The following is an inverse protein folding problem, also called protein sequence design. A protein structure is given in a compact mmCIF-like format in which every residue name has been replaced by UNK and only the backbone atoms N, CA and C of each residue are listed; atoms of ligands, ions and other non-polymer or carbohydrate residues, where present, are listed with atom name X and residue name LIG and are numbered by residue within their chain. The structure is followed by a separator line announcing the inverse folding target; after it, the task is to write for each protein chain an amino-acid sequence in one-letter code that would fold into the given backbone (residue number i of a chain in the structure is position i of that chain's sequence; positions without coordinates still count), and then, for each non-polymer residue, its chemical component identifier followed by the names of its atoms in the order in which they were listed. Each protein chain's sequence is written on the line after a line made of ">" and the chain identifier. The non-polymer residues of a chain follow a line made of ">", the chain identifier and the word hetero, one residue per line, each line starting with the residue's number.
data_IF_601166641660
#
_entry.id   IF_601166641660
#
_cell.length_a   1.000
_cell.length_b   1.000
_cell.length_c   1.000
_cell.angle_alpha   90.00
_cell.angle_beta   90.00
_cell.angle_gamma   90.00
#
_symmetry.space_group_name_H-M   'P 1'
#
loop_
_entity.id
_entity.type
_entity.pdbx_description
1 polymer ?
#
# COMPACT_ATOMS: atom_id res chain seq x y z
N UNK A 1 -3.91 -2.93 -42.68
CA UNK A 1 -3.75 -3.96 -41.42
C UNK A 1 -3.46 -2.90 -40.10
N UNK A 2 -4.49 -2.31 -39.82
CA UNK A 2 -4.09 -1.56 -38.88
C UNK A 2 -3.95 -1.42 -37.75
N UNK A 3 -3.21 -1.81 -36.49
CA UNK A 3 -2.45 -1.87 -35.73
C UNK A 3 -3.16 -0.77 -34.88
N UNK A 4 -4.41 -1.23 -34.03
CA UNK A 4 -4.72 -0.52 -32.83
C UNK A 4 -3.84 -0.78 -31.61
N UNK A 5 -2.63 0.51 -31.92
CA UNK A 5 -2.13 0.48 -30.09
C UNK A 5 -3.23 1.24 -29.37
N UNK A 6 -3.81 -0.37 -28.58
CA UNK A 6 -4.34 -0.07 -27.54
C UNK A 6 -3.20 0.70 -26.19
N UNK A 7 -3.35 2.20 -26.50
CA UNK A 7 -2.96 2.30 -25.28
C UNK A 7 -3.55 2.38 -24.44
N UNK A 8 -2.55 1.20 -23.38
CA UNK A 8 -3.28 0.89 -22.09
C UNK A 8 -3.27 2.46 -21.22
N UNK A 9 -4.30 3.46 -21.13
CA UNK A 9 -4.26 4.68 -20.13
C UNK A 9 -3.96 3.75 -19.15
N UNK A 10 -3.17 3.67 -18.51
CA UNK A 10 -2.72 3.32 -16.84
C UNK A 10 -3.12 4.54 -15.89
N UNK A 11 -4.70 4.43 -15.52
CA UNK A 11 -5.45 5.67 -14.42
C UNK A 11 -4.37 6.54 -13.81
N UNK A 12 -4.48 7.46 -13.58
CA UNK A 12 -3.72 8.38 -12.98
C UNK A 12 -4.34 7.58 -11.53
N UNK A 13 -2.64 7.65 -10.47
CA UNK A 13 -3.16 7.35 -9.08
C UNK A 13 -3.86 8.37 -8.17
N UNK A 14 -4.83 7.62 -8.32
CA UNK A 14 -6.01 8.12 -7.01
C UNK A 14 -5.45 9.58 -5.45
N UNK A 15 -5.46 10.67 -5.85
CA UNK A 15 -5.15 11.14 -4.66
C UNK A 15 -6.24 11.48 -3.82
N UNK A 16 -5.73 11.10 -2.53
CA UNK A 16 -7.27 10.72 -1.68
C UNK A 16 -7.08 11.87 -0.60
N UNK A 17 -7.95 12.82 0.11
CA UNK A 17 -8.36 13.71 1.29
C UNK A 17 -7.67 12.70 2.56
N UNK A 18 -6.91 13.43 3.75
CA UNK A 18 -6.68 12.64 4.83
C UNK A 18 -7.94 12.12 5.36
N UNK A 19 -9.18 12.63 5.37
CA UNK A 19 -10.02 12.14 5.89
C UNK A 19 -10.80 10.87 5.13
N UNK A 20 -9.94 10.40 4.35
CA UNK A 20 -10.75 8.61 3.77
C UNK A 20 -9.33 7.93 4.51
N UNK A 21 -8.87 8.43 5.39
CA UNK A 21 -8.00 7.30 6.31
C UNK A 21 -8.67 6.66 6.54
N UNK A 22 -9.53 6.19 7.58
CA UNK A 22 -10.13 5.59 7.90
C UNK A 22 -11.07 4.44 7.09
N UNK A 23 -10.80 4.53 5.96
CA UNK A 23 -11.84 3.94 4.55
C UNK A 23 -10.72 3.05 3.78
N UNK A 24 -9.40 3.52 4.13
CA UNK A 24 -8.10 2.81 3.29
C UNK A 24 -8.39 1.05 3.28
N UNK A 25 -8.66 0.64 4.98
CA UNK A 25 -8.56 -0.81 4.76
C UNK A 25 -9.97 -1.56 4.11
N UNK A 26 -11.19 -0.89 4.24
CA UNK A 26 -12.32 -1.50 3.56
C UNK A 26 -11.86 -1.29 1.89
N UNK A 27 -11.73 0.03 1.19
CA UNK A 27 -10.90 -0.05 0.23
C UNK A 27 -10.02 -0.74 -0.56
N UNK A 28 -8.82 -1.36 0.28
CA UNK A 28 -7.98 -2.38 0.05
C UNK A 28 -8.89 -3.89 0.07
N UNK A 29 -9.57 -4.27 1.02
CA UNK A 29 -10.35 -5.21 0.81
C UNK A 29 -12.10 -5.48 -0.23
N UNK A 30 -11.84 -4.42 -1.16
CA UNK A 30 -12.51 -4.13 -1.92
C UNK A 30 -14.37 -4.72 -1.33
N UNK A 31 -15.01 -5.33 -2.39
CA UNK A 31 -16.49 -5.96 -2.52
C UNK A 31 -16.62 -7.20 -1.17
N UNK A 32 -15.42 -8.22 -0.93
CA UNK A 32 -15.51 -9.18 0.14
C UNK A 32 -14.50 -8.76 1.22
N UNK A 33 -14.89 -9.22 2.69
CA UNK A 33 -14.54 -9.15 3.83
C UNK A 33 -13.15 -9.89 3.70
N UNK A 34 -11.59 -9.65 3.66
CA UNK A 34 -10.58 -10.59 3.70
C UNK A 34 -9.44 -10.14 4.34
N UNK A 35 -8.47 -10.87 4.66
CA UNK A 35 -7.37 -9.49 5.09
C UNK A 35 -6.59 -9.06 4.40
N UNK A 36 -5.61 -7.93 4.31
CA UNK A 36 -5.54 -6.33 4.40
C UNK A 36 -3.70 -6.50 4.82
N UNK A 37 -3.30 -5.75 3.43
CA UNK A 37 -1.96 -5.63 3.64
C UNK A 37 -2.39 -3.83 2.71
N UNK A 38 -2.15 -2.95 4.12
CA UNK A 38 -1.58 -1.13 3.90
C UNK A 38 -0.03 -1.20 3.71
N UNK A 39 0.54 -0.74 2.89
CA UNK A 39 1.91 -0.37 2.54
C UNK A 39 2.16 1.10 2.45
N UNK A 40 2.70 1.55 3.21
CA UNK A 40 2.83 3.33 3.63
C UNK A 40 4.50 3.25 3.15
N UNK A 41 4.53 4.35 2.00
CA UNK A 41 5.85 5.38 1.74
C UNK A 41 5.88 6.14 1.20
N UNK A 42 6.96 6.80 0.48
CA UNK A 42 7.20 8.07 0.19
C UNK A 42 8.06 7.70 -1.20
N UNK A 43 8.46 8.90 -2.11
CA UNK A 43 9.35 8.88 -3.32
C UNK A 43 10.64 10.07 -2.48
N UNK A 44 10.53 10.51 -1.27
CA UNK A 44 12.09 10.96 -0.27
C UNK A 44 12.19 9.62 0.21
N UNK A 45 11.49 8.89 0.39
CA UNK A 45 12.16 7.65 1.37
C UNK A 45 12.90 7.19 0.94
N UNK A 46 14.34 6.93 1.11
CA UNK A 46 14.98 6.29 0.85
C UNK A 46 14.84 4.46 1.32
N UNK A 47 14.74 4.27 2.33
CA UNK A 47 14.64 2.72 2.82
C UNK A 47 13.22 2.62 2.07
N UNK A 48 12.69 3.16 1.74
CA UNK A 48 11.35 2.40 0.68
C UNK A 48 11.49 2.37 -0.54
N UNK A 49 12.56 2.80 -1.22
CA UNK A 49 13.35 2.66 -2.44
C UNK A 49 13.80 0.97 -2.37
N UNK A 50 14.67 1.26 -1.31
CA UNK A 50 15.29 -0.29 -1.16
C UNK A 50 14.87 -1.44 -0.36
N UNK A 51 13.72 -0.96 -0.21
CA UNK A 51 12.93 -2.21 0.45
C UNK A 51 11.90 -2.69 -1.16
N UNK A 52 11.86 -2.25 -1.70
CA UNK A 52 10.87 -2.34 -2.85
C UNK A 52 11.08 -3.73 -3.80
N UNK A 53 12.36 -3.89 -4.14
CA UNK A 53 12.51 -4.79 -4.95
C UNK A 53 12.78 -6.23 -4.24
N UNK A 54 12.63 -6.13 -3.20
CA UNK A 54 12.73 -7.56 -2.07
C UNK A 54 10.93 -8.04 -1.14
N UNK A 55 9.67 -6.91 -1.79
CA UNK A 55 9.06 -6.94 -1.53
C UNK A 55 7.92 -7.10 -2.79
N UNK A 56 8.56 -6.64 -3.77
CA UNK A 56 7.35 -6.69 -5.04
C UNK A 56 6.87 -8.04 -5.16
N UNK A 57 7.46 -9.28 -4.88
CA UNK A 57 6.68 -10.33 -5.58
C UNK A 57 5.77 -10.82 -4.28
N UNK A 58 5.61 -10.40 -3.01
CA UNK A 58 4.64 -10.50 -2.10
C UNK A 58 4.09 -9.60 -2.41
N UNK A 59 3.76 -8.51 -2.68
CA UNK A 59 2.74 -7.14 -3.20
C UNK A 59 1.95 -7.75 -4.44
N UNK A 60 2.81 -8.23 -5.29
CA UNK A 60 1.93 -8.46 -6.37
C UNK A 60 1.39 -10.05 -6.74
N UNK A 61 1.69 -11.03 -5.27
CA UNK A 61 1.03 -12.20 -5.14
C UNK A 61 -0.35 -12.13 -4.19
N UNK A 62 -0.26 -11.09 -3.49
CA UNK A 62 -1.20 -11.01 -2.48
C UNK A 62 -2.95 -11.04 -2.97
N UNK A 63 -3.24 -10.67 -3.51
CA UNK A 63 -4.20 -10.67 -4.26
C UNK A 63 -4.61 -12.66 -4.86
N UNK A 64 -3.98 -13.21 -4.82
CA UNK A 64 -3.93 -14.80 -5.62
C UNK A 64 -3.97 -15.30 -4.46
N UNK A 65 -3.41 -15.40 -3.28
CA UNK A 65 -2.90 -15.77 -1.83
C UNK A 65 -4.80 -15.08 -0.85
N UNK A 66 -5.64 -14.51 -1.85
CA UNK A 66 -7.07 -14.15 -0.55
C UNK A 66 -6.88 -12.34 0.15
N UNK A 67 -5.46 -11.84 -0.16
CA UNK A 67 -5.95 -10.68 0.28
C UNK A 67 -6.25 -9.48 -0.29
N UNK A 68 -6.53 -8.74 0.32
CA UNK A 68 -6.35 -7.38 -0.29
C UNK A 68 -5.02 -6.34 0.03
N UNK A 69 -4.64 -5.57 -0.84
CA UNK A 69 -3.27 -5.09 -1.00
C UNK A 69 -3.47 -3.22 -1.00
N UNK A 70 -3.02 -2.38 -0.61
CA UNK A 70 -3.21 -1.29 -1.46
C UNK A 70 -1.51 -0.03 -0.62
N UNK A 71 -1.30 -0.21 -1.57
CA UNK A 71 0.37 1.14 -1.55
C UNK A 71 -0.67 2.26 -1.36
N UNK A 72 0.15 2.99 -0.02
CA UNK A 72 -0.28 4.58 0.03
C UNK A 72 0.86 5.17 0.09
N UNK A 73 0.81 6.26 -0.86
CA UNK A 73 2.18 7.35 -0.54
C UNK A 73 1.90 8.37 0.13
N UNK A 74 2.65 8.79 1.08
CA UNK A 74 1.86 10.13 1.53
C UNK A 74 3.09 11.45 0.66
N UNK A 75 3.46 10.77 -0.02
CA UNK A 75 3.78 12.44 -1.18
C UNK A 75 2.71 13.54 -1.22
N UNK A 76 2.81 14.73 -1.07
CA UNK A 76 2.05 15.91 -1.94
C UNK A 76 1.48 15.60 -2.65
N UNK A 77 0.27 15.85 -3.15
CA UNK A 77 -0.44 15.96 -4.40
C UNK A 77 0.50 16.28 -5.69
N UNK A 78 1.48 17.21 -5.40
CA UNK A 78 1.87 17.37 -6.31
C UNK A 78 3.13 16.20 -7.04
N UNK A 79 3.39 15.81 -6.18
CA UNK A 79 4.62 14.44 -6.56
C UNK A 79 3.91 13.41 -6.80
N UNK A 80 2.47 13.12 -6.94
CA UNK A 80 1.93 12.21 -8.18
C UNK A 80 2.35 11.87 -8.92
N UNK A 81 3.04 12.54 -9.69
CA UNK A 81 3.85 11.82 -11.00
C UNK A 81 5.26 11.27 -10.48
N UNK A 82 5.88 11.88 -9.84
CA UNK A 82 6.93 11.07 -9.48
C UNK A 82 6.39 9.84 -8.81
N UNK A 83 5.48 9.82 -8.05
CA UNK A 83 5.31 8.66 -7.26
C UNK A 83 4.58 7.43 -8.14
N UNK A 84 3.88 7.72 -9.29
CA UNK A 84 3.62 7.26 -10.20
C UNK A 84 4.87 6.38 -10.85
N UNK A 85 5.97 7.11 -11.34
CA UNK A 85 6.97 7.23 -11.89
C UNK A 85 7.87 5.74 -11.29
N UNK A 86 7.92 5.93 -9.74
CA UNK A 86 8.62 5.05 -8.93
C UNK A 86 7.69 4.09 -8.88
N UNK A 87 7.22 3.90 -8.94
CA UNK A 87 5.81 2.51 -8.72
C UNK A 87 6.14 1.89 -10.42
N UNK A 88 6.56 2.35 -11.34
CA UNK A 88 6.74 2.20 -13.12
C UNK A 88 8.39 1.33 -12.46
N UNK A 89 9.28 2.17 -12.25
CA UNK A 89 10.73 1.75 -12.31
C UNK A 89 10.58 0.85 -11.41
N UNK A 90 10.02 0.06 -10.17
CA UNK A 90 9.69 -1.12 -9.64
C UNK A 90 9.06 -2.07 -9.93
N UNK A 91 8.24 -1.75 -11.20
CA UNK A 91 7.75 -3.05 -11.44
C UNK A 91 6.15 -2.95 -10.13
N UNK A 92 5.67 -2.01 -9.98
CA UNK A 92 4.48 -2.26 -9.22
C UNK A 92 3.56 -1.58 -9.29
N UNK A 93 3.24 -1.04 -10.74
CA UNK A 93 2.08 -0.83 -11.37
C UNK A 93 0.40 -1.40 -11.47
N UNK A 94 0.98 -2.89 -11.09
CA UNK A 94 -0.27 -3.76 -10.97
C UNK A 94 -0.81 -3.85 -9.60
N UNK A 95 0.01 -3.01 -8.75
CA UNK A 95 -0.53 -2.90 -7.15
C UNK A 95 -2.19 -1.65 -7.10
N UNK A 96 -2.90 -2.21 -6.25
CA UNK A 96 -3.13 -0.95 -6.22
C UNK A 96 -2.81 0.18 -5.02
N UNK A 97 -2.75 0.95 -5.82
CA UNK A 97 -2.12 2.28 -5.01
C UNK A 97 -2.88 3.53 -5.20
N UNK A 98 -3.03 4.69 -3.98
CA UNK A 98 -3.46 5.61 -3.66
C UNK A 98 -2.64 6.83 -3.15
N UNK A 99 -2.28 8.14 -3.18
CA UNK A 99 -1.44 9.09 -2.80
C UNK A 99 -2.67 9.77 -1.46
N UNK A 100 -2.28 9.60 0.27
CA UNK A 100 -2.85 10.30 0.52
C UNK A 100 -2.29 11.49 1.10
N UNK A 101 -3.19 12.72 0.65
CA UNK A 101 -2.81 13.80 1.20
C UNK A 101 -2.85 14.01 2.75
N UNK A 102 -2.22 13.77 3.40
CA UNK A 102 -2.25 13.85 4.74
C UNK A 102 -1.02 15.03 5.37
N UNK A 103 -1.13 16.27 5.33
CA UNK A 103 -0.05 17.45 5.68
C UNK A 103 -0.09 17.16 7.29
N UNK A 104 -0.85 17.12 7.79
CA UNK A 104 -0.88 16.66 9.41
C UNK A 104 -1.37 15.05 9.07
N UNK A 105 -0.05 14.24 10.05
CA UNK A 105 -0.12 12.82 9.76
C UNK A 105 -0.89 11.83 10.97
N UNK A 106 -1.28 12.95 11.99
CA UNK A 106 -2.14 12.26 13.40
C UNK A 106 -3.57 11.30 13.16
N UNK A 107 -4.23 12.11 11.84
CA UNK A 107 -5.59 11.49 11.27
C UNK A 107 -5.12 9.90 10.51
N UNK A 108 -4.02 10.07 10.01
CA UNK A 108 -3.83 8.70 9.35
C UNK A 108 -2.84 7.38 10.47
N UNK A 109 -2.32 8.21 11.71
CA UNK A 109 -1.70 7.07 12.85
C UNK A 109 -2.71 6.57 13.59
N UNK A 110 -4.05 7.76 13.62
CA UNK A 110 -4.98 6.96 14.08
C UNK A 110 -6.10 6.04 13.47
N UNK A 111 -6.22 6.29 12.60
CA UNK A 111 -7.20 5.54 11.12
C UNK A 111 -5.99 3.79 11.37
N UNK A 112 -4.74 4.06 11.55
CA UNK A 112 -4.27 2.60 11.38
C UNK A 112 -4.36 2.00 12.74
N UNK A 113 -4.18 2.47 14.29
CA UNK A 113 -4.09 1.79 15.33
C UNK A 113 -3.36 1.54 16.02
N UNK A 114 -1.72 1.78 15.22
CA UNK A 114 -0.51 1.00 15.83
C UNK A 114 0.33 2.02 16.66
N UNK A 115 -0.02 2.24 18.14
CA UNK A 115 0.27 2.90 18.96
C UNK A 115 2.08 3.73 19.41
N UNK A 116 2.92 2.69 18.48
CA UNK A 116 4.44 2.34 18.50
C UNK A 116 4.40 3.52 17.71
N UNK A 117 3.72 3.65 16.37
CA UNK A 117 3.91 3.87 14.60
C UNK A 117 3.74 6.01 14.94
N UNK A 118 5.06 6.30 14.79
CA UNK A 118 5.10 7.84 14.55
C UNK A 118 4.67 8.08 13.39
N UNK A 119 4.68 7.61 12.74
CA UNK A 119 4.93 8.09 10.85
C UNK A 119 6.07 7.30 10.21
N UNK A 120 6.83 7.16 10.85
CA UNK A 120 8.11 6.53 10.37
C UNK A 120 7.77 5.43 8.87
N UNK A 121 8.85 5.82 7.86
CA UNK A 121 8.55 4.75 7.17
C UNK A 121 9.93 4.08 6.13
N UNK A 122 9.50 3.08 5.70
CA UNK A 122 8.41 2.48 5.00
C UNK A 122 7.22 1.53 6.64
N UNK A 123 6.20 1.55 6.42
CA UNK A 123 5.92 0.96 7.75
C UNK A 123 4.52 0.19 6.68
N UNK A 124 4.20 -1.17 7.21
CA UNK A 124 3.93 -2.66 6.80
C UNK A 124 2.73 -2.86 7.79
N UNK A 125 1.04 -3.16 7.41
CA UNK A 125 0.31 -3.32 8.08
C UNK A 125 -0.51 -4.25 7.94
N UNK A 126 -0.97 -5.39 8.59
CA UNK A 126 -1.76 -6.64 8.11
C UNK A 126 -3.02 -6.45 8.88
N UNK A 127 -3.63 -6.29 8.30
CA UNK A 127 -5.58 -6.46 9.09
C UNK A 127 -6.29 -7.95 8.58
N UNK A 128 -6.77 -8.36 9.59
CA UNK A 128 -7.55 -9.34 9.47
C UNK A 128 -9.28 -8.99 8.75
N UNK A 129 -9.77 -10.06 7.88
CA UNK A 129 -11.07 -9.77 7.58
C UNK A 129 -12.17 -9.23 8.38
N UNK A 130 -11.91 -9.14 9.64
CA UNK A 130 -12.50 -7.71 10.31
C UNK A 130 -12.50 -6.38 10.60
N UNK A 131 -10.99 -6.37 9.77
CA UNK A 131 -9.92 -4.90 9.51
C UNK A 131 -10.18 -4.66 11.12
N UNK A 132 -9.50 -5.65 11.94
CA UNK A 132 -8.47 -5.40 12.88
C UNK A 132 -7.01 -5.68 12.80
N UNK A 133 -6.36 -4.54 13.30
CA UNK A 133 -5.22 -4.60 12.59
C UNK A 133 -4.25 -5.91 14.19
N UNK A 134 -3.48 -7.01 12.75
CA UNK A 134 -2.96 -8.13 13.43
C UNK A 134 -1.48 -8.24 13.51
N UNK A 135 -0.50 -7.02 12.43
CA UNK A 135 0.73 -7.33 12.61
C UNK A 135 1.27 -5.85 12.32
N UNK A 136 2.16 -5.08 12.60
CA UNK A 136 2.88 -3.99 12.18
C UNK A 136 4.59 -4.38 12.07
N UNK A 137 5.05 -3.67 10.81
CA UNK A 137 6.24 -3.74 10.51
C UNK A 137 6.49 -2.19 10.44
N UNK A 138 7.44 -1.95 11.19
CA UNK A 138 7.65 -0.02 11.12
C UNK A 138 9.15 -0.19 11.10
N UNK A 139 9.06 0.51 9.82
CA UNK A 139 10.45 0.32 9.12
C UNK A 139 10.15 -0.33 8.16
N UNK A 140 11.33 -1.44 7.60
CA UNK A 140 11.30 -2.90 6.50
C UNK A 140 10.80 -3.96 6.73
N UNK A 141 10.21 -4.14 6.26
CA UNK A 141 9.76 -5.73 6.54
C UNK A 141 10.30 -6.71 5.80
N UNK A 142 10.20 -7.97 6.25
CA UNK A 142 10.87 -9.24 5.66
C UNK A 142 9.75 -9.62 4.81
N UNK A 143 10.08 -9.87 4.06
CA UNK A 143 8.95 -10.64 3.11
C UNK A 143 8.61 -12.24 3.38
N UNK A 144 9.30 -12.69 4.47
CA UNK A 144 9.39 -14.01 4.60
C UNK A 144 7.69 -13.78 6.17
N UNK A 145 8.42 -12.34 7.10
CA UNK A 145 7.42 -12.40 8.02
C UNK A 145 6.23 -11.86 7.20
N UNK A 146 6.22 -11.36 6.28
CA UNK A 146 4.75 -10.39 5.89
C UNK A 146 4.07 -11.76 5.21
N UNK A 147 4.52 -12.81 4.57
CA UNK A 147 4.03 -13.79 3.91
C UNK A 147 3.63 -14.60 5.31
N UNK A 148 4.21 -14.69 6.19
CA UNK A 148 3.75 -15.73 7.06
C UNK A 148 2.70 -14.96 8.02
N UNK A 149 2.23 -13.65 8.15
CA UNK A 149 1.55 -13.02 8.82
C UNK A 149 0.02 -13.42 7.83
N UNK A 150 0.23 -12.89 6.70
CA UNK A 150 -0.86 -13.00 5.83
C UNK A 150 -1.11 -14.48 5.61
N UNK A 151 -0.43 -15.35 5.71
CA UNK A 151 -1.19 -16.98 5.40
C UNK A 151 -1.35 -17.47 6.93
N UNK A 152 -1.30 -16.37 8.06
CA UNK A 152 -1.88 -17.35 9.37
C UNK A 152 -3.68 -16.49 9.24
N UNK A 153 -4.18 -15.53 8.48
CA UNK A 153 -4.93 -15.01 8.42
C UNK A 153 -6.12 -15.29 6.98
N UNK A 154 -5.26 -16.11 6.11
CA UNK A 154 -6.02 -16.70 4.74
C UNK A 154 -6.57 -18.25 5.09
N UNK A 155 -6.27 -18.53 6.01
CA UNK A 155 -7.55 -20.19 6.27
C UNK A 155 -8.64 -20.05 5.94
#
# INVERSE_FOLDING_TARGET
>A
MSAILAALLTAAMPVLPVSQAPKLVAQAAGKQPRPVVLHFWATWCVACREEFPSLRQQLLQLPDRGAGVLLVSIDRPEQRAAAQEMLAQYELLAVPAVLLDAPNPDPVLRAVGEPRWDGTLPATFVFDAGGKLRKSFIGRASPAALEAAVKSLTR
#
